data_IF_932329932387
#
_entry.id   IF_932329932387
#
_cell.length_a   1.000
_cell.length_b   1.000
_cell.length_c   1.000
_cell.angle_alpha   90.00
_cell.angle_beta   90.00
_cell.angle_gamma   90.00
#
_symmetry.space_group_name_H-M   'P 1'
#
loop_
_entity.id
_entity.type
_entity.pdbx_description
1 polymer ?
#
# COMPACT_ATOMS: atom_id res chain seq x y z
N UNK A 1 50.09 20.07 -3.12
CA UNK A 1 49.05 19.08 -3.98
C UNK A 1 48.61 18.16 -3.58
N UNK A 2 47.13 18.53 -3.41
CA UNK A 2 45.88 17.33 -3.14
C UNK A 2 44.88 17.80 -2.79
N UNK A 3 44.56 18.50 -4.20
CA UNK A 3 42.77 19.29 -4.29
C UNK A 3 42.74 19.68 -5.97
N UNK A 4 43.76 18.48 -6.15
CA UNK A 4 43.20 18.88 -8.14
C UNK A 4 42.85 17.20 -9.08
N UNK A 5 42.73 15.80 -7.60
CA UNK A 5 42.45 14.83 -8.44
C UNK A 5 41.12 14.67 -8.14
N UNK A 6 40.22 15.16 -7.41
CA UNK A 6 38.90 15.28 -7.52
C UNK A 6 38.15 15.30 -9.04
N UNK A 7 38.80 15.70 -9.80
CA UNK A 7 38.55 16.41 -11.43
C UNK A 7 38.11 15.54 -12.55
N UNK A 8 38.65 14.34 -12.20
CA UNK A 8 38.51 13.02 -13.47
C UNK A 8 37.90 12.05 -13.58
N UNK A 9 36.44 12.27 -12.65
CA UNK A 9 35.64 10.70 -12.52
C UNK A 9 33.98 11.97 -13.26
N UNK A 10 34.32 12.70 -13.86
CA UNK A 10 33.15 13.51 -14.63
C UNK A 10 31.99 12.17 -15.30
N UNK A 11 31.32 11.29 -14.54
CA UNK A 11 30.16 10.57 -14.72
C UNK A 11 28.80 11.50 -14.80
N UNK A 12 28.75 12.26 -15.86
CA UNK A 12 27.28 12.80 -16.28
C UNK A 12 26.25 13.79 -15.17
N UNK A 13 26.49 13.40 -13.78
CA UNK A 13 25.27 13.62 -13.09
C UNK A 13 25.57 14.65 -11.69
N UNK A 14 26.19 15.33 -11.86
CA UNK A 14 26.35 16.54 -11.07
C UNK A 14 25.54 17.48 -11.13
N UNK A 15 25.36 17.52 -11.90
CA UNK A 15 23.75 18.61 -12.38
C UNK A 15 22.86 17.89 -12.08
N UNK A 16 21.86 18.53 -11.26
CA UNK A 16 20.48 17.95 -10.76
C UNK A 16 19.58 17.72 -12.16
N UNK A 17 19.54 16.69 -12.53
CA UNK A 17 18.89 16.14 -13.77
C UNK A 17 17.66 17.16 -14.11
N UNK A 18 17.62 17.98 -15.51
CA UNK A 18 16.63 18.72 -15.38
C UNK A 18 15.69 18.07 -16.34
N UNK A 19 15.83 16.79 -16.88
CA UNK A 19 15.15 15.83 -17.43
C UNK A 19 13.97 15.45 -16.51
N UNK A 20 12.98 16.20 -17.11
CA UNK A 20 11.63 16.28 -15.90
C UNK A 20 11.04 15.05 -15.55
N UNK A 21 10.81 14.29 -16.68
CA UNK A 21 10.34 12.86 -16.92
C UNK A 21 11.05 11.98 -16.43
N UNK A 22 12.35 12.25 -16.48
CA UNK A 22 13.09 10.88 -15.95
C UNK A 22 13.70 10.56 -14.82
N UNK A 23 12.85 9.01 -13.97
CA UNK A 23 12.56 8.89 -12.78
C UNK A 23 13.67 9.10 -11.62
N UNK A 24 15.18 9.32 -12.31
CA UNK A 24 15.70 10.14 -10.97
C UNK A 24 15.67 11.50 -10.79
N UNK A 25 15.13 12.28 -12.02
CA UNK A 25 14.41 13.29 -11.82
C UNK A 25 13.14 14.12 -11.08
N UNK A 26 12.34 13.08 -11.61
CA UNK A 26 10.95 12.76 -10.56
C UNK A 26 11.59 12.70 -9.21
N UNK A 27 12.30 11.69 -8.28
CA UNK A 27 12.72 11.01 -7.03
C UNK A 27 13.32 11.92 -6.51
N UNK A 28 14.29 12.85 -7.23
CA UNK A 28 15.06 14.07 -7.19
C UNK A 28 14.20 15.13 -6.89
N UNK A 29 13.35 15.47 -7.61
CA UNK A 29 12.48 16.82 -7.12
C UNK A 29 11.13 16.50 -5.94
N UNK A 30 11.01 15.25 -6.08
CA UNK A 30 9.85 14.87 -4.94
C UNK A 30 10.85 14.89 -3.57
N UNK A 31 11.83 14.52 -3.12
CA UNK A 31 13.23 14.92 -2.05
C UNK A 31 12.93 16.38 -2.13
N UNK A 32 13.64 17.23 -2.75
CA UNK A 32 13.60 18.53 -2.17
C UNK A 32 12.30 19.44 -2.17
N UNK A 33 11.10 18.92 -3.12
CA UNK A 33 10.08 19.10 -2.35
C UNK A 33 9.66 18.94 -0.91
N UNK A 34 9.59 17.56 -0.60
CA UNK A 34 9.53 16.62 0.81
C UNK A 34 10.38 17.98 1.81
N UNK A 35 11.87 18.38 1.37
CA UNK A 35 12.59 19.05 2.44
C UNK A 35 12.32 20.35 2.14
N UNK A 36 12.04 21.13 1.49
CA UNK A 36 11.57 22.40 1.45
C UNK A 36 10.03 22.47 2.31
N UNK A 37 9.21 21.48 1.99
CA UNK A 37 7.91 21.61 2.84
C UNK A 37 8.16 21.47 4.33
N UNK A 38 8.89 20.35 4.53
CA UNK A 38 9.87 20.12 6.08
C UNK A 38 10.14 21.48 7.15
N UNK A 39 11.19 22.12 5.81
CA UNK A 39 11.90 22.81 6.13
C UNK A 39 10.57 24.36 6.69
N UNK A 40 9.90 24.63 5.93
CA UNK A 40 8.76 25.43 5.94
C UNK A 40 7.76 25.13 7.29
N UNK A 41 7.52 23.69 7.82
CA UNK A 41 7.12 23.62 8.69
C UNK A 41 7.56 23.41 10.18
N UNK A 42 8.75 23.91 9.77
CA UNK A 42 9.62 23.66 11.09
C UNK A 42 9.98 25.26 11.20
N UNK A 43 9.78 26.53 10.35
CA UNK A 43 9.92 27.64 10.67
C UNK A 43 8.61 28.02 11.18
N UNK A 44 7.43 27.82 10.77
CA UNK A 44 6.06 27.83 11.04
C UNK A 44 5.72 27.19 12.21
N UNK A 45 6.21 26.22 12.60
CA UNK A 45 6.42 25.63 14.12
C UNK A 45 6.65 26.51 15.02
N UNK A 46 7.77 26.85 14.90
CA UNK A 46 9.05 27.98 15.48
C UNK A 46 8.25 29.18 15.60
N UNK A 47 7.45 29.67 15.00
CA UNK A 47 6.97 31.31 15.24
C UNK A 47 7.47 32.25 13.86
N UNK A 48 7.93 31.38 12.88
CA UNK A 48 8.91 32.62 11.83
C UNK A 48 8.23 32.60 10.73
N UNK A 49 8.27 33.19 9.84
CA UNK A 49 7.77 33.57 8.11
C UNK A 49 6.97 33.72 8.31
N UNK A 50 5.96 34.48 9.44
CA UNK A 50 4.66 35.39 9.71
C UNK A 50 4.56 36.71 8.83
N UNK A 51 3.57 36.93 8.24
CA UNK A 51 4.06 38.58 7.61
C UNK A 51 3.67 39.28 8.70
N UNK A 52 3.66 40.84 8.84
CA UNK A 52 3.26 41.81 9.92
C UNK A 52 1.75 41.75 9.95
N UNK A 53 1.38 41.86 8.29
CA UNK A 53 -0.31 42.02 8.29
C UNK A 53 -1.14 40.68 9.14
N UNK A 54 -0.47 40.14 9.34
CA UNK A 54 -1.33 38.76 10.02
C UNK A 54 -0.98 38.18 11.37
N UNK A 55 0.11 38.96 11.77
CA UNK A 55 0.71 38.17 13.14
C UNK A 55 0.22 38.79 14.07
N UNK A 56 -0.43 40.38 14.31
CA UNK A 56 -1.03 40.80 15.27
C UNK A 56 -2.36 39.92 15.42
N UNK A 57 -2.98 39.22 14.63
CA UNK A 57 -4.48 38.18 14.71
C UNK A 57 -4.14 36.46 14.91
N UNK A 58 -3.92 35.90 16.30
CA UNK A 58 -3.98 34.57 16.07
C UNK A 58 -5.13 33.57 15.19
N UNK A 59 -6.26 34.20 15.06
CA UNK A 59 -6.96 33.43 14.06
C UNK A 59 -6.52 33.35 12.45
N UNK A 60 -6.36 35.07 12.16
CA UNK A 60 -5.35 34.96 10.92
C UNK A 60 -3.81 34.30 10.81
N UNK A 61 -3.21 34.42 11.42
CA UNK A 61 -1.86 33.61 11.57
C UNK A 61 -2.12 32.43 11.02
N UNK A 62 -3.08 31.52 11.80
CA UNK A 62 -3.19 30.20 12.17
C UNK A 62 -4.13 29.63 10.68
N UNK A 63 -5.14 30.78 9.76
CA UNK A 63 -5.32 29.94 8.50
C UNK A 63 -4.43 30.58 7.49
N UNK A 64 -3.90 31.86 7.59
CA UNK A 64 -2.73 31.78 6.71
C UNK A 64 -1.15 30.44 6.56
N UNK A 65 -1.07 30.47 7.69
CA UNK A 65 0.14 29.15 7.93
C UNK A 65 -0.66 28.01 7.28
N UNK A 66 -1.60 28.06 7.68
CA UNK A 66 -2.70 26.21 7.01
C UNK A 66 -2.43 26.80 5.72
N UNK A 67 -3.10 27.60 5.25
CA UNK A 67 -3.26 27.82 3.55
C UNK A 67 -2.12 27.63 2.88
N UNK A 68 -0.76 28.51 3.24
CA UNK A 68 0.57 28.16 2.88
C UNK A 68 0.91 26.87 3.03
N UNK A 69 0.82 26.19 3.72
CA UNK A 69 1.15 24.72 4.44
C UNK A 69 0.73 23.67 3.44
N UNK A 70 -1.03 23.91 3.24
CA UNK A 70 -1.79 23.15 2.17
C UNK A 70 -1.27 23.75 0.63
N UNK A 71 -1.12 24.31 0.47
CA UNK A 71 -0.50 24.57 -0.99
C UNK A 71 0.90 24.21 -0.98
N UNK A 72 1.86 24.29 -0.26
CA UNK A 72 3.13 23.27 -0.07
C UNK A 72 3.09 21.59 -0.45
N UNK A 73 2.39 21.40 0.19
CA UNK A 73 1.60 20.48 0.50
C UNK A 73 1.46 19.67 -1.37
N UNK A 74 0.57 20.69 -1.51
CA UNK A 74 -0.07 20.12 -2.90
C UNK A 74 0.97 19.79 -3.83
N UNK A 75 2.34 20.55 -3.82
CA UNK A 75 3.20 20.73 -4.69
C UNK A 75 3.86 18.84 -4.25
N UNK A 76 4.24 19.00 -3.09
CA UNK A 76 4.46 18.17 -2.55
C UNK A 76 4.23 16.42 -3.27
N UNK A 77 2.79 16.46 -2.86
CA UNK A 77 2.00 15.49 -3.66
C UNK A 77 1.66 15.62 -5.05
N UNK A 78 2.03 16.05 -5.79
CA UNK A 78 1.79 16.18 -7.23
C UNK A 78 3.61 15.35 -7.56
N UNK A 79 4.49 15.59 -6.67
CA UNK A 79 5.65 15.49 -7.32
C UNK A 79 5.88 13.90 -6.42
N UNK A 80 5.61 13.36 -5.79
CA UNK A 80 4.90 12.03 -4.98
C UNK A 80 4.44 11.59 -6.32
N UNK A 81 2.98 11.92 -6.88
CA UNK A 81 2.53 11.51 -7.90
C UNK A 81 3.13 10.97 -9.11
N UNK A 82 4.14 12.16 -9.83
CA UNK A 82 5.16 11.75 -10.49
C UNK A 82 6.03 11.08 -10.08
N UNK A 83 6.38 10.90 -9.22
CA UNK A 83 7.60 10.30 -8.83
C UNK A 83 7.11 8.67 -8.94
N UNK A 84 5.42 8.09 -8.57
CA UNK A 84 5.06 7.12 -8.35
C UNK A 84 4.93 6.65 -9.95
N UNK A 85 4.55 7.74 -10.38
CA UNK A 85 4.52 7.27 -11.87
C UNK A 85 6.18 6.65 -12.59
N UNK A 86 6.76 7.40 -13.02
CA UNK A 86 7.73 6.83 -13.61
C UNK A 86 8.26 6.11 -12.40
N UNK A 87 8.29 5.52 -11.46
CA UNK A 87 8.67 4.51 -10.81
C UNK A 87 8.04 3.11 -11.79
N UNK A 88 6.52 2.72 -11.00
CA UNK A 88 5.85 2.05 -11.86
C UNK A 88 6.71 2.16 -13.69
N UNK A 89 6.11 2.61 -14.40
CA UNK A 89 7.21 2.64 -15.57
C UNK A 89 8.20 1.84 -15.23
N UNK A 90 9.25 1.69 -14.51
CA UNK A 90 10.44 1.02 -14.33
C UNK A 90 10.32 -0.06 -14.04
N UNK A 91 9.07 -0.20 -13.19
CA UNK A 91 8.77 -1.65 -12.65
C UNK A 91 9.06 -3.19 -13.24
N UNK A 92 8.29 -2.55 -14.71
CA UNK A 92 7.98 -3.87 -15.62
C UNK A 92 9.60 -4.43 -15.88
N UNK A 93 10.95 -3.63 -16.13
CA UNK A 93 12.16 -4.03 -16.23
C UNK A 93 12.82 -4.64 -14.80
N UNK A 94 12.63 -3.89 -13.48
CA UNK A 94 12.92 -4.56 -12.95
C UNK A 94 12.33 -6.33 -12.63
N UNK A 95 11.17 -6.27 -12.54
CA UNK A 95 10.44 -7.44 -12.21
C UNK A 95 10.87 -8.41 -13.33
N UNK A 96 10.99 -7.78 -14.99
CA UNK A 96 11.83 -9.24 -15.85
C UNK A 96 13.24 -9.53 -15.46
N UNK A 97 13.95 -8.26 -15.10
CA UNK A 97 15.19 -9.01 -14.58
C UNK A 97 15.47 -9.45 -13.25
N UNK A 98 14.43 -9.87 -12.26
CA UNK A 98 14.25 -10.57 -11.46
C UNK A 98 13.70 -11.74 -12.05
N UNK A 99 12.80 -11.92 -12.59
CA UNK A 99 12.11 -13.07 -13.29
C UNK A 99 13.43 -13.79 -14.55
N UNK A 100 14.59 -13.20 -15.21
CA UNK A 100 15.62 -13.97 -15.52
C UNK A 100 16.51 -14.48 -14.53
N UNK A 101 16.37 -13.26 -13.86
CA UNK A 101 17.74 -13.91 -12.56
C UNK A 101 17.38 -15.43 -12.34
N UNK A 102 16.12 -15.25 -11.76
CA UNK A 102 15.56 -16.55 -11.12
C UNK A 102 15.94 -17.98 -12.09
N UNK A 103 15.15 -17.70 -13.43
CA UNK A 103 15.36 -18.91 -14.20
C UNK A 103 17.23 -18.98 -14.48
N UNK A 104 18.01 -17.79 -14.49
CA UNK A 104 19.60 -18.24 -14.60
C UNK A 104 19.70 -18.99 -13.40
N UNK A 105 19.52 -18.69 -12.28
CA UNK A 105 19.43 -19.54 -11.05
C UNK A 105 19.28 -20.88 -11.09
N UNK A 106 18.12 -20.90 -11.41
CA UNK A 106 17.35 -22.35 -11.84
C UNK A 106 18.48 -23.00 -12.43
N UNK A 107 18.91 -22.33 -13.71
CA UNK A 107 19.47 -23.39 -14.42
C UNK A 107 20.91 -23.73 -14.16
N UNK A 108 21.42 -22.80 -13.39
CA UNK A 108 22.67 -22.97 -12.72
C UNK A 108 22.74 -24.31 -11.65
N UNK A 109 21.78 -24.09 -11.11
CA UNK A 109 21.37 -24.81 -9.83
C UNK A 109 21.03 -26.31 -10.48
N UNK A 110 20.30 -26.81 -11.74
CA UNK A 110 20.49 -27.82 -12.51
C UNK A 110 21.81 -28.25 -12.97
N UNK A 111 22.47 -27.28 -13.84
CA UNK A 111 23.77 -27.69 -14.21
C UNK A 111 24.55 -28.50 -13.13
N UNK A 112 24.50 -27.53 -11.66
CA UNK A 112 25.88 -28.17 -10.43
C UNK A 112 25.21 -29.64 -10.20
N UNK A 113 24.39 -29.34 -10.03
CA UNK A 113 23.69 -31.06 -9.82
C UNK A 113 23.83 -31.62 -10.39
N UNK A 114 23.12 -31.83 -11.69
CA UNK A 114 24.00 -32.85 -13.07
C UNK A 114 24.99 -33.48 -12.61
N UNK A 115 25.60 -32.37 -12.16
CA UNK A 115 26.90 -33.31 -11.75
C UNK A 115 27.12 -34.00 -11.13
N UNK A 116 27.13 -35.81 -11.36
CA UNK A 116 27.50 -36.79 -10.87
C UNK A 116 25.98 -38.02 -11.31
N UNK A 117 24.76 -36.54 -11.07
CA UNK A 117 23.17 -37.22 -11.10
C UNK A 117 22.84 -37.29 -12.70
N UNK A 118 23.42 -36.89 -13.83
CA UNK A 118 23.12 -36.86 -15.28
C UNK A 118 22.01 -35.74 -15.78
N UNK A 119 21.81 -35.40 -16.96
CA UNK A 119 20.66 -34.66 -17.26
C UNK A 119 19.53 -35.55 -17.65
N UNK A 120 18.38 -35.13 -17.31
CA UNK A 120 17.06 -36.16 -16.92
C UNK A 120 16.14 -34.96 -18.07
N UNK A 121 15.06 -35.71 -18.51
CA UNK A 121 13.96 -35.05 -19.02
C UNK A 121 13.41 -34.42 -18.64
N UNK A 122 12.96 -34.33 -17.07
CA UNK A 122 12.62 -33.60 -15.98
C UNK A 122 12.93 -32.20 -15.57
N UNK A 123 14.50 -32.36 -16.02
CA UNK A 123 15.30 -30.99 -15.71
C UNK A 123 15.13 -30.21 -16.95
N UNK A 124 15.07 -30.77 -18.05
CA UNK A 124 14.73 -29.93 -19.77
C UNK A 124 13.44 -29.03 -19.41
N UNK A 125 12.25 -30.21 -18.98
CA UNK A 125 10.83 -29.98 -18.93
C UNK A 125 10.71 -28.53 -17.85
N UNK A 126 11.65 -28.75 -17.01
CA UNK A 126 11.93 -27.90 -16.18
C UNK A 126 11.96 -26.40 -16.33
N UNK A 127 13.68 -26.03 -17.09
CA UNK A 127 13.83 -25.39 -17.26
C UNK A 127 12.65 -24.71 -19.13
N UNK A 128 12.42 -25.56 -19.70
CA UNK A 128 11.32 -24.84 -20.84
C UNK A 128 10.05 -24.18 -20.04
N UNK A 129 9.71 -24.73 -19.21
CA UNK A 129 8.47 -24.50 -18.01
C UNK A 129 8.83 -22.96 -17.62
N UNK A 130 10.19 -22.48 -16.91
CA UNK A 130 10.77 -21.72 -16.35
C UNK A 130 10.96 -20.37 -17.83
N UNK A 131 11.44 -20.72 -19.13
CA UNK A 131 11.65 -19.76 -19.80
C UNK A 131 9.77 -19.82 -20.24
N UNK A 132 8.66 -20.41 -20.53
CA UNK A 132 7.46 -20.45 -20.70
C UNK A 132 7.53 -19.35 -19.90
N UNK A 133 6.84 -19.67 -18.70
CA UNK A 133 6.52 -18.96 -17.40
C UNK A 133 7.27 -17.26 -17.65
N UNK A 134 8.47 -17.44 -17.35
CA UNK A 134 9.31 -16.26 -17.97
C UNK A 134 9.01 -15.25 -19.08
N UNK A 135 8.89 -15.56 -20.19
CA UNK A 135 8.44 -14.96 -21.38
C UNK A 135 6.96 -14.61 -21.36
N UNK A 136 6.01 -15.27 -20.46
CA UNK A 136 4.51 -15.09 -19.96
C UNK A 136 4.63 -13.88 -19.42
N UNK A 137 5.44 -13.69 -18.26
CA UNK A 137 5.60 -12.67 -17.14
C UNK A 137 6.19 -11.35 -17.55
N UNK A 138 7.18 -11.46 -18.67
CA UNK A 138 8.25 -10.26 -19.06
C UNK A 138 6.63 -9.75 -20.45
N UNK A 139 6.58 -10.50 -21.19
CA UNK A 139 5.05 -10.21 -21.75
C UNK A 139 4.05 -9.53 -21.42
N UNK A 140 3.71 -10.20 -20.12
CA UNK A 140 2.52 -9.54 -19.52
C UNK A 140 3.39 -8.28 -19.02
N UNK A 141 3.99 -8.21 -18.84
CA UNK A 141 4.81 -6.97 -18.10
C UNK A 141 5.10 -5.60 -18.42
N UNK A 142 5.17 -6.13 -20.20
CA UNK A 142 5.77 -5.14 -21.39
C UNK A 142 4.43 -4.58 -21.41
N UNK A 143 2.63 -5.82 -21.69
CA UNK A 143 1.84 -4.97 -21.82
C UNK A 143 1.24 -4.11 -21.02
N UNK A 144 1.03 -4.48 -19.98
CA UNK A 144 0.93 -4.12 -18.44
C UNK A 144 1.45 -2.74 -17.76
N UNK A 145 3.44 -2.22 -18.79
CA UNK A 145 3.75 -1.22 -18.27
C UNK A 145 3.54 -0.43 -17.59
N UNK A 146 1.99 0.63 -18.17
CA UNK A 146 1.82 1.75 -17.55
C UNK A 146 0.91 1.41 -16.25
N UNK A 147 0.90 -0.29 -16.02
CA UNK A 147 0.11 -0.27 -14.29
C UNK A 147 0.67 -0.91 -13.65
N UNK A 148 1.71 -0.70 -13.45
CA UNK A 148 3.20 -1.77 -12.82
C UNK A 148 3.57 -2.78 -13.29
N UNK A 149 2.98 -3.27 -14.42
CA UNK A 149 3.60 -4.49 -15.38
C UNK A 149 3.12 -5.96 -14.46
N UNK A 150 4.30 -6.93 -14.56
CA UNK A 150 3.68 -8.26 -14.46
C UNK A 150 2.98 -8.39 -12.73
N UNK A 151 3.25 -7.13 -11.93
CA UNK A 151 2.64 -7.50 -10.36
C UNK A 151 1.31 -6.39 -10.59
N UNK A 152 0.78 -6.10 -11.52
CA UNK A 152 -0.47 -4.90 -11.74
C UNK A 152 -1.34 -5.80 -11.08
N UNK A 153 -1.64 -7.16 -11.52
CA UNK A 153 -2.98 -7.86 -10.81
C UNK A 153 -2.63 -7.83 -9.15
N UNK A 154 -1.58 -8.15 -8.37
CA UNK A 154 -1.51 -7.92 -7.03
C UNK A 154 -1.28 -6.27 -6.47
N UNK A 155 -1.43 -5.22 -7.31
CA UNK A 155 -1.84 -4.00 -6.97
C UNK A 155 -3.35 -4.02 -6.56
N UNK A 156 -3.50 -3.36 -5.46
CA UNK A 156 -4.81 -2.42 -5.12
C UNK A 156 -5.14 -1.37 -5.92
N UNK A 157 -6.37 -1.28 -5.54
CA UNK A 157 -7.40 0.03 -6.25
C UNK A 157 -6.44 1.74 -4.95
N UNK A 158 -6.00 1.23 -4.15
CA UNK A 158 -5.59 1.80 -3.29
C UNK A 158 -4.07 2.47 -3.61
N UNK A 159 -3.09 1.97 -4.52
CA UNK A 159 -1.99 1.78 -5.35
C UNK A 159 -0.92 0.98 -4.21
N UNK A 160 -1.53 0.22 -3.34
CA UNK A 160 -0.78 -0.70 -2.33
C UNK A 160 -0.59 -2.45 -3.24
N UNK A 161 0.05 -2.86 -2.60
CA UNK A 161 0.41 -4.29 -3.12
C UNK A 161 -0.70 -4.74 -2.05
N UNK A 162 -1.41 -6.00 -2.75
CA UNK A 162 -2.77 -6.67 -1.67
C UNK A 162 -1.72 -7.97 -1.71
N UNK A 163 -1.72 -8.12 -0.07
CA UNK A 163 -1.68 -9.94 0.85
C UNK A 163 -2.02 -10.85 0.08
N UNK A 164 -3.49 -10.71 0.29
CA UNK A 164 -4.23 -11.78 -0.12
C UNK A 164 -4.02 -11.83 -1.77
N UNK A 165 -3.82 -11.06 -2.89
CA UNK A 165 -3.62 -11.17 -4.30
C UNK A 165 -2.50 -11.83 -4.25
N UNK A 166 -1.11 -11.12 -3.65
CA UNK A 166 -0.11 -11.56 -3.96
C UNK A 166 0.34 -13.11 -3.41
N UNK A 167 -0.27 -13.38 -2.32
CA UNK A 167 -0.15 -15.26 -2.11
C UNK A 167 -1.19 -16.01 -3.19
N UNK A 168 -2.47 -15.40 -3.11
CA UNK A 168 -2.90 -16.06 -4.86
C UNK A 168 -1.82 -16.25 -5.76
N UNK A 169 -1.62 -15.28 -6.37
CA UNK A 169 -0.77 -14.98 -7.48
C UNK A 169 0.13 -16.47 -7.30
N UNK A 170 1.20 -16.31 -5.97
CA UNK A 170 2.48 -17.00 -6.03
C UNK A 170 2.09 -18.48 -5.80
N UNK A 171 0.89 -19.23 -5.11
CA UNK A 171 0.37 -20.19 -5.39
C UNK A 171 0.09 -20.77 -7.13
N UNK A 172 -1.01 -19.32 -7.64
CA UNK A 172 -0.94 -19.60 -9.27
C UNK A 172 0.08 -19.98 -9.71
N UNK A 173 1.31 -19.24 -9.57
CA UNK A 173 2.46 -19.26 -10.25
C UNK A 173 3.23 -20.74 -10.46
N UNK A 174 3.16 -21.17 -9.08
CA UNK A 174 3.21 -22.55 -8.81
C UNK A 174 3.02 -23.58 -9.38
N UNK A 175 1.73 -23.78 -9.37
CA UNK A 175 0.56 -24.36 -9.62
C UNK A 175 0.98 -25.11 -11.28
N UNK A 176 0.77 -23.18 -12.19
CA UNK A 176 1.21 -23.16 -13.68
C UNK A 176 2.35 -24.11 -13.90
N UNK A 177 3.57 -23.22 -13.03
CA UNK A 177 4.52 -23.95 -13.62
C UNK A 177 4.23 -25.58 -13.08
N UNK A 178 4.68 -25.90 -11.97
CA UNK A 178 4.23 -27.71 -12.26
C UNK A 178 3.68 -28.01 -13.35
N UNK A 179 2.00 -27.45 -13.37
CA UNK A 179 1.54 -28.58 -14.67
C UNK A 179 2.55 -28.23 -16.16
N UNK A 180 3.21 -27.75 -16.34
CA UNK A 180 4.48 -27.28 -16.89
C UNK A 180 5.24 -27.75 -17.13
N UNK A 181 5.89 -27.81 -16.12
CA UNK A 181 6.43 -29.31 -16.02
C UNK A 181 6.33 -30.85 -16.37
N UNK A 182 5.12 -30.94 -16.17
CA UNK A 182 4.48 -31.99 -16.13
C UNK A 182 3.79 -32.41 -17.63
N UNK A 183 3.35 -31.46 -18.63
CA UNK A 183 3.07 -31.36 -19.79
C UNK A 183 4.59 -31.19 -20.94
N UNK A 184 5.73 -31.03 -20.39
CA UNK A 184 6.87 -30.99 -20.85
C UNK A 184 7.66 -32.81 -20.81
N UNK A 185 7.06 -32.91 -19.66
CA UNK A 185 8.06 -34.28 -19.78
C UNK A 185 6.95 -35.73 -20.19
N UNK A 186 5.47 -35.42 -20.50
CA UNK A 186 4.52 -35.90 -21.43
C UNK A 186 4.93 -36.20 -22.38
N UNK A 187 4.89 -35.02 -23.29
CA UNK A 187 5.46 -34.46 -24.53
C UNK A 187 6.61 -35.08 -24.83
N UNK A 188 7.57 -35.56 -23.89
CA UNK A 188 9.09 -36.10 -24.31
C UNK A 188 9.03 -37.60 -24.14
N UNK A 189 7.70 -38.39 -23.24
CA UNK A 189 7.45 -39.50 -23.22
C UNK A 189 7.47 -40.24 -24.34
N UNK A 190 8.35 -41.63 -24.57
CA UNK A 190 8.66 -41.95 -25.67
C UNK A 190 7.79 -43.45 -25.51
N UNK A 191 7.61 -44.25 -23.88
CA UNK A 191 6.98 -45.40 -23.50
C UNK A 191 5.57 -45.10 -23.16
N UNK A 192 4.49 -45.87 -23.25
CA UNK A 192 3.34 -45.99 -22.75
C UNK A 192 3.37 -45.98 -20.89
N UNK A 193 3.91 -47.10 -20.55
CA UNK A 193 4.31 -47.00 -18.98
C UNK A 193 4.76 -45.74 -18.26
N UNK A 194 5.44 -44.57 -19.01
CA UNK A 194 5.99 -43.80 -18.77
C UNK A 194 4.87 -42.19 -18.68
N UNK A 195 4.33 -42.44 -19.77
CA UNK A 195 2.70 -41.78 -19.77
C UNK A 195 1.69 -42.20 -18.93
N UNK A 196 1.63 -43.36 -18.30
CA UNK A 196 0.57 -43.73 -17.87
C UNK A 196 1.01 -43.53 -16.21
N UNK A 197 2.14 -43.25 -15.72
CA UNK A 197 2.36 -42.86 -14.31
C UNK A 197 2.74 -41.08 -14.56
N UNK A 198 3.07 -40.75 -15.59
CA UNK A 198 2.91 -39.30 -15.26
C UNK A 198 1.43 -38.65 -15.59
N UNK A 199 0.03 -39.54 -15.89
CA UNK A 199 -1.24 -39.73 -16.05
C UNK A 199 -1.70 -39.57 -14.18
N UNK A 200 -1.04 -41.12 -14.27
CA UNK A 200 -1.32 -41.01 -12.34
C UNK A 200 -0.65 -40.19 -11.77
N UNK A 201 0.42 -39.28 -11.84
CA UNK A 201 0.90 -37.82 -11.10
C UNK A 201 -0.25 -37.39 -11.11
N UNK A 202 -1.17 -37.00 -11.97
CA UNK A 202 -2.23 -35.94 -11.99
C UNK A 202 -3.51 -36.03 -11.49
N UNK A 203 -3.33 -37.35 -10.58
CA UNK A 203 -4.26 -37.68 -9.64
C UNK A 203 -4.69 -36.74 -9.00
N UNK A 204 -5.86 -36.63 -8.63
CA UNK A 204 -6.64 -35.44 -7.78
C UNK A 204 -6.46 -36.42 -6.15
N UNK A 205 -6.23 -37.89 -6.00
CA UNK A 205 -5.41 -38.09 -5.00
C UNK A 205 -4.20 -37.58 -4.26
N UNK A 206 -3.46 -37.16 -4.80
CA UNK A 206 -2.10 -36.86 -5.07
C UNK A 206 -2.14 -35.38 -5.19
N UNK A 207 -3.05 -34.55 -5.52
CA UNK A 207 -2.87 -33.17 -5.78
C UNK A 207 -3.95 -32.37 -5.04
N UNK A 208 -4.17 -33.23 -4.18
CA UNK A 208 -5.54 -32.62 -3.40
C UNK A 208 -4.94 -32.08 -2.46
N UNK A 209 -4.01 -31.73 -1.40
CA UNK A 209 -3.67 -30.63 -0.83
C UNK A 209 -3.14 -29.06 -1.13
N UNK A 210 -2.73 -29.70 -2.57
CA UNK A 210 -2.69 -27.99 -3.40
C UNK A 210 -3.31 -27.26 -3.95
N UNK A 211 -3.97 -28.28 -4.75
CA UNK A 211 -5.88 -28.01 -5.05
C UNK A 211 -6.70 -27.18 -4.51
N UNK A 212 -6.75 -28.02 -2.93
CA UNK A 212 -7.18 -27.51 -2.15
C UNK A 212 -6.98 -26.24 -1.44
N UNK A 213 -5.56 -25.81 -1.13
CA UNK A 213 -4.92 -24.79 -1.12
C UNK A 213 -5.04 -23.67 -1.65
N UNK A 214 -4.51 -23.99 -3.35
CA UNK A 214 -4.94 -23.00 -4.49
C UNK A 214 -6.48 -22.45 -4.39
N UNK A 215 -7.56 -23.00 -4.35
CA UNK A 215 -9.22 -23.05 -4.31
C UNK A 215 -9.57 -22.00 -3.25
N UNK A 216 -8.46 -22.48 -1.74
CA UNK A 216 -9.03 -21.43 -0.49
C UNK A 216 -8.52 -19.74 -0.94
N UNK A 217 -7.21 -20.33 -1.40
CA UNK A 217 -6.26 -18.83 -1.09
C UNK A 217 -6.80 -18.15 -2.21
N UNK A 218 -7.43 -18.13 -3.81
CA UNK A 218 -8.07 -17.81 -4.67
C UNK A 218 -9.10 -17.06 -4.09
N UNK A 219 -10.44 -18.34 -3.57
CA UNK A 219 -11.39 -17.99 -2.88
C UNK A 219 -11.29 -16.34 -1.93
N UNK A 220 -10.13 -16.70 -0.61
CA UNK A 220 -10.16 -15.71 0.36
C UNK A 220 -9.60 -14.36 -0.78
N UNK A 221 -8.98 -14.84 -1.43
CA UNK A 221 -8.22 -13.28 -2.63
C UNK A 221 -9.78 -12.43 -3.05
N UNK A 222 -10.62 -13.00 -3.36
CA UNK A 222 -11.95 -12.46 -4.06
C UNK A 222 -12.81 -11.94 -3.25
N UNK A 223 -13.05 -12.81 -1.83
CA UNK A 223 -13.36 -12.50 -0.65
C UNK A 223 -13.28 -11.28 0.14
N UNK A 224 -12.14 -11.21 0.14
CA UNK A 224 -11.46 -10.25 0.72
C UNK A 224 -11.37 -8.81 0.11
N UNK A 225 -11.49 -9.33 -1.38
CA UNK A 225 -11.58 -7.65 -2.43
C UNK A 225 -13.34 -7.48 -1.84
N UNK A 226 -14.21 -8.26 -2.28
CA UNK A 226 -15.56 -7.66 -1.85
C UNK A 226 -15.44 -7.25 -0.44
N UNK A 227 -15.39 -7.77 0.46
CA UNK A 227 -15.38 -7.35 2.24
C UNK A 227 -14.61 -5.78 1.78
N UNK A 228 -13.83 -5.85 1.67
CA UNK A 228 -12.91 -4.13 1.67
C UNK A 228 -14.00 -3.64 0.97
N UNK A 229 -14.47 -3.35 -0.21
CA UNK A 229 -14.90 -2.61 -1.06
C UNK A 229 -16.61 -2.68 -0.70
N UNK A 230 -16.82 -3.69 -0.50
CA UNK A 230 -18.30 -3.28 0.41
C UNK A 230 -18.05 -2.29 2.05
N UNK A 231 -17.12 -2.65 2.70
CA UNK A 231 -16.82 -1.98 3.50
C UNK A 231 -16.61 -0.04 3.54
N UNK A 232 -15.57 0.02 2.25
CA UNK A 232 -15.31 1.17 1.69
C UNK A 232 -16.59 1.40 1.37
N UNK A 233 -17.83 1.43 0.31
CA UNK A 233 -18.82 2.04 -0.30
C UNK A 233 -19.85 2.17 1.18
N UNK A 234 -19.66 1.62 2.66
CA UNK A 234 -20.86 1.73 3.70
C UNK A 234 -19.75 2.40 4.24
N UNK A 235 -19.04 3.16 3.77
CA UNK A 235 -17.92 4.39 5.21
C UNK A 235 -17.71 3.36 6.25
N UNK A 236 -17.33 2.24 6.66
CA UNK A 236 -17.14 1.58 7.57
C UNK A 236 -15.53 0.98 7.46
N UNK A 237 -15.05 1.15 6.65
CA UNK A 237 -13.21 1.52 6.50
C UNK A 237 -13.02 2.71 5.45
N UNK A 238 -11.74 3.41 6.07
CA UNK A 238 -11.45 4.18 5.05
C UNK A 238 -10.24 3.78 4.88
N UNK A 239 -9.92 4.22 3.56
CA UNK A 239 -8.92 3.70 2.73
C UNK A 239 -8.67 5.33 1.42
N UNK A 240 -6.93 5.26 2.03
CA UNK A 240 -6.45 6.74 1.27
C UNK A 240 -5.51 5.63 0.29
N UNK A 241 -5.23 6.42 -1.16
CA UNK A 241 -4.56 6.13 -2.45
C UNK A 241 -3.21 6.38 -1.82
N UNK A 242 -2.42 5.42 -1.86
CA UNK A 242 -0.80 5.56 -2.18
C UNK A 242 -0.42 6.15 -3.50
N UNK A 243 1.00 7.02 -3.06
CA UNK A 243 1.45 7.04 -4.03
C UNK A 243 2.30 6.17 -4.72
N UNK A 244 2.46 5.21 -4.66
CA UNK A 244 3.39 4.15 -4.74
C UNK A 244 3.30 2.80 -4.33
N UNK A 245 2.91 1.52 -4.54
CA UNK A 245 3.15 0.37 -4.14
C UNK A 245 4.58 0.11 -3.15
N UNK A 246 4.38 -0.64 -2.00
CA UNK A 246 5.76 -0.69 -1.73
C UNK A 246 5.53 -2.37 -1.40
N UNK A 247 7.15 -3.12 -1.40
CA UNK A 247 6.85 -4.62 -0.87
C UNK A 247 6.65 -4.80 0.65
N UNK A 248 6.80 -3.41 1.54
CA UNK A 248 6.44 -3.44 2.97
C UNK A 248 4.82 -3.79 2.72
N UNK A 249 4.07 -3.27 2.23
CA UNK A 249 2.66 -3.19 2.20
C UNK A 249 2.10 -4.73 2.26
N UNK A 250 3.05 -6.24 2.78
CA UNK A 250 2.47 -7.09 2.41
C UNK A 250 2.51 -7.81 3.57
N UNK A 251 3.00 -6.84 4.59
CA UNK A 251 3.81 -7.37 6.03
C UNK A 251 2.85 -6.16 6.95
N UNK A 252 2.44 -4.80 6.32
CA UNK A 252 2.64 -3.76 7.15
C UNK A 252 0.93 -2.87 7.15
N UNK A 253 0.10 -2.78 7.65
CA UNK A 253 -1.09 -1.62 7.86
C UNK A 253 -0.88 -0.71 6.80
N UNK A 254 -2.14 -0.04 6.82
CA UNK A 254 -2.40 1.07 5.74
C UNK A 254 -0.95 2.49 6.66
N UNK A 255 -0.94 2.36 7.87
CA UNK A 255 0.06 3.45 8.41
C UNK A 255 1.46 3.00 8.52
N UNK A 256 1.87 1.80 7.84
CA UNK A 256 2.82 1.12 7.63
C UNK A 256 3.64 0.28 9.28
N UNK A 257 2.43 0.05 9.96
CA UNK A 257 2.83 -0.29 10.91
C UNK A 257 2.43 -2.08 10.79
N UNK A 258 3.53 -2.87 11.16
CA UNK A 258 3.43 -4.31 11.28
C UNK A 258 2.22 -5.09 11.15
N UNK A 259 1.35 -5.70 10.71
CA UNK A 259 0.11 -6.12 10.71
C UNK A 259 0.63 -7.98 10.66
N UNK A 260 -0.12 -8.43 11.92
CA UNK A 260 0.40 -9.72 12.17
C UNK A 260 -0.49 -10.62 11.57
N UNK A 261 -1.91 -10.41 10.96
CA UNK A 261 -2.39 -11.09 10.47
C UNK A 261 -2.06 -11.21 8.79
N UNK A 262 -1.81 -9.93 8.72
CA UNK A 262 -0.61 -10.25 7.05
C UNK A 262 0.40 -10.72 7.31
N UNK A 263 1.40 -10.89 7.86
CA UNK A 263 2.53 -11.49 8.53
C UNK A 263 2.20 -12.99 8.54
N UNK A 264 1.68 -13.42 9.65
CA UNK A 264 1.45 -14.84 10.06
C UNK A 264 1.18 -15.18 8.31
N UNK A 265 0.05 -14.90 7.68
CA UNK A 265 -0.61 -15.28 6.49
C UNK A 265 0.79 -15.67 5.56
N UNK A 266 1.62 -14.29 4.95
CA UNK A 266 2.69 -14.51 4.19
C UNK A 266 3.94 -15.46 4.86
N UNK A 267 4.03 -15.48 5.74
CA UNK A 267 4.94 -16.54 6.14
C UNK A 267 4.76 -17.59 6.15
N UNK A 268 3.54 -18.01 6.30
CA UNK A 268 3.20 -19.57 6.43
C UNK A 268 2.71 -19.68 4.92
N UNK A 269 2.24 -19.37 4.52
CA UNK A 269 2.00 -19.39 2.67
C UNK A 269 2.93 -19.65 2.42
N UNK A 270 4.39 -18.58 2.43
CA UNK A 270 5.78 -19.07 1.75
C UNK A 270 6.21 -20.31 2.07
N UNK A 271 6.24 -20.78 3.27
CA UNK A 271 6.84 -22.12 4.19
C UNK A 271 6.01 -23.06 3.24
N UNK A 272 4.74 -23.12 3.10
CA UNK A 272 4.23 -23.94 2.41
C UNK A 272 4.21 -24.18 0.65
N UNK A 273 4.71 -23.00 0.28
CA UNK A 273 5.07 -23.02 -0.87
C UNK A 273 6.36 -23.44 -1.44
N UNK A 274 7.31 -23.36 -0.42
CA UNK A 274 8.86 -23.39 -0.29
C UNK A 274 8.67 -25.05 -0.25
N UNK A 275 8.17 -25.53 0.32
CA UNK A 275 7.88 -27.37 0.85
C UNK A 275 7.56 -27.75 -0.59
N UNK A 276 6.44 -26.95 -0.85
CA UNK A 276 5.71 -27.88 -2.21
C UNK A 276 6.96 -27.65 -4.09
N UNK A 277 7.77 -26.86 -3.77
CA UNK A 277 8.70 -26.36 -4.86
C UNK A 277 9.97 -27.89 -4.53
N UNK A 278 9.96 -28.12 -3.25
CA UNK A 278 11.27 -28.73 -2.84
C UNK A 278 9.95 -30.05 -3.31
N UNK A 279 9.15 -30.46 -2.94
CA UNK A 279 8.71 -31.47 -3.46
C UNK A 279 8.58 -31.94 -5.08
N UNK A 280 8.22 -30.82 -5.78
CA UNK A 280 8.41 -30.70 -6.88
C UNK A 280 9.56 -31.31 -7.87
N UNK A 281 11.07 -30.69 -6.95
CA UNK A 281 11.73 -30.66 -7.52
C UNK A 281 12.83 -32.18 -7.09
N UNK A 282 12.07 -32.50 -6.02
CA UNK A 282 12.28 -34.16 -5.94
C UNK A 282 11.26 -35.10 -6.34
N UNK A 283 10.60 -34.75 -6.74
CA UNK A 283 9.35 -35.77 -7.89
C UNK A 283 8.87 -35.13 -8.91
N UNK A 284 9.39 -35.05 -9.76
CA UNK A 284 8.64 -33.96 -11.08
C UNK A 284 7.81 -35.04 -11.62
N UNK A 285 7.63 -35.86 -11.42
CA UNK A 285 6.88 -36.94 -12.26
C UNK A 285 4.85 -36.65 -12.27
N UNK A 286 5.06 -35.90 -10.51
CA UNK A 286 3.48 -35.83 -10.01
C UNK A 286 3.25 -34.19 -9.96
N UNK A 287 2.37 -33.81 -9.46
CA UNK A 287 2.01 -32.50 -8.36
C UNK A 287 2.71 -32.37 -7.36
N UNK A 288 2.67 -31.60 -6.48
CA UNK A 288 3.73 -30.96 -5.33
C UNK A 288 2.44 -32.10 -4.52
N UNK A 289 2.68 -33.12 -4.22
CA UNK A 289 1.83 -33.56 -3.04
C UNK A 289 2.23 -32.82 -1.57
N UNK A 290 1.56 -31.85 -1.06
CA UNK A 290 1.15 -31.05 0.31
C UNK A 290 0.58 -32.38 1.63
N UNK A 291 1.26 -32.28 2.12
CA UNK A 291 0.78 -33.17 3.02
C UNK A 291 -0.51 -32.09 3.91
N UNK A 292 -1.49 -33.14 4.26
CA UNK A 292 -2.86 -32.15 5.03
C UNK A 292 -2.22 -31.54 6.33
N UNK A 293 -1.39 -31.56 6.70
CA UNK A 293 -1.22 -30.78 7.95
C UNK A 293 -0.61 -29.24 7.64
N UNK A 294 0.18 -29.54 6.83
CA UNK A 294 0.59 -28.07 6.01
C UNK A 294 -0.46 -27.32 5.55
N UNK A 295 -1.12 -28.07 4.42
CA UNK A 295 -2.37 -27.43 4.02
C UNK A 295 -3.78 -26.70 4.89
N UNK A 296 -3.83 -27.84 5.97
CA UNK A 296 -4.92 -26.97 7.15
C UNK A 296 -4.24 -25.72 7.97
N UNK A 297 -2.55 -25.84 8.15
CA UNK A 297 -2.24 -24.29 8.62
C UNK A 297 -2.33 -23.53 7.60
N UNK A 298 -1.95 -23.46 6.24
CA UNK A 298 -2.35 -22.66 5.78
C UNK A 298 -4.08 -21.90 5.57
N UNK A 299 -4.69 -22.58 5.65
CA UNK A 299 -6.36 -22.64 5.92
C UNK A 299 -6.55 -21.88 6.88
N UNK A 300 -6.22 -22.56 8.20
CA UNK A 300 -5.88 -21.58 9.56
C UNK A 300 -5.78 -20.57 9.31
N UNK A 301 -4.60 -20.40 8.61
CA UNK A 301 -3.62 -18.98 8.45
C UNK A 301 -4.28 -17.99 7.35
N UNK A 302 -5.36 -18.35 6.84
CA UNK A 302 -6.07 -17.26 5.76
C UNK A 302 -7.36 -17.21 6.25
N UNK A 303 -8.07 -17.90 7.15
CA UNK A 303 -9.14 -17.59 7.87
C UNK A 303 -8.54 -16.75 9.18
N UNK A 304 -7.79 -16.59 9.49
CA UNK A 304 -6.97 -15.88 10.90
C UNK A 304 -7.18 -14.42 9.89
N UNK A 305 -6.76 -14.55 8.71
CA UNK A 305 -6.34 -13.14 7.93
C UNK A 305 -7.25 -12.68 7.43
N UNK A 306 -8.60 -13.13 6.78
CA UNK A 306 -9.81 -13.20 6.84
C UNK A 306 -10.84 -12.40 8.01
N UNK A 307 -10.52 -13.15 9.10
CA UNK A 307 -11.12 -12.64 10.39
C UNK A 307 -10.13 -10.68 10.57
N UNK A 308 -9.00 -11.31 10.63
CA UNK A 308 -8.40 -9.57 10.57
C UNK A 308 -8.89 -8.62 10.11
N UNK A 309 -9.24 -8.92 8.24
CA UNK A 309 -9.58 -7.96 7.37
C UNK A 309 -11.04 -7.84 7.83
N UNK A 310 -12.06 -8.65 8.47
CA UNK A 310 -13.37 -8.11 9.33
C UNK A 310 -13.26 -7.41 10.05
N UNK A 311 -12.10 -7.72 11.24
CA UNK A 311 -12.29 -6.83 12.11
C UNK A 311 -11.60 -5.28 12.44
N UNK A 312 -10.72 -5.24 10.80
CA UNK A 312 -9.88 -3.68 10.63
C UNK A 312 -11.06 -2.84 10.55
N UNK A 313 -10.89 -1.50 10.46
CA UNK A 313 -11.48 -0.25 10.71
C UNK A 313 -12.54 0.45 11.89
N UNK A 314 -13.53 1.01 11.24
CA UNK A 314 -14.06 1.77 11.93
C UNK A 314 -15.11 2.84 11.36
N UNK A 315 -16.27 3.04 11.36
CA UNK A 315 -17.00 4.66 10.81
C UNK A 315 -16.33 5.70 12.25
N UNK A 316 -15.93 6.73 11.15
CA UNK A 316 -15.45 7.83 12.24
C UNK A 316 -16.21 8.17 12.88
N UNK A 317 -16.31 8.38 14.12
CA UNK A 317 -17.48 9.27 15.30
C UNK A 317 -17.39 10.65 15.73
N UNK A 318 -17.77 11.71 16.22
CA UNK A 318 -18.02 12.35 17.05
C UNK A 318 -18.48 12.39 18.18
N UNK A 319 -17.74 12.00 19.45
CA UNK A 319 -17.86 12.01 20.74
C UNK A 319 -18.85 12.91 21.80
N UNK A 320 -17.74 14.16 21.32
CA UNK A 320 -18.02 15.43 22.00
C UNK A 320 -18.22 16.46 21.02
N UNK A 321 -18.46 17.79 20.78
CA UNK A 321 -17.95 19.09 20.73
C UNK A 321 -17.94 20.27 21.83
N UNK A 322 -16.78 20.85 21.66
CA UNK A 322 -16.66 21.43 23.06
C UNK A 322 -15.90 23.25 22.23
N UNK A 323 -16.61 24.55 23.23
CA UNK A 323 -15.77 25.54 23.04
C UNK A 323 -14.27 24.87 23.46
N UNK A 324 -13.29 25.56 22.27
CA UNK A 324 -12.16 25.38 23.03
C UNK A 324 -11.53 26.63 23.43
N UNK A 325 -10.98 26.21 24.73
CA UNK A 325 -10.25 27.17 25.83
C UNK A 325 -8.86 27.16 25.94
N UNK A 326 -8.83 28.39 26.20
CA UNK A 326 -7.07 29.19 26.68
C UNK A 326 -7.30 29.12 27.66
N UNK A 327 -5.75 28.53 28.25
CA UNK A 327 -6.05 29.21 30.18
C UNK A 327 -6.06 30.14 30.47
N UNK A 328 -7.22 30.24 31.33
CA UNK A 328 -7.44 31.60 31.91
C UNK A 328 -9.38 32.15 31.12
N UNK A 329 -9.66 31.13 30.11
CA UNK A 329 -11.21 31.62 29.48
C UNK A 329 -12.17 30.65 30.87
N UNK A 330 -13.38 31.85 30.90
CA UNK A 330 -14.36 31.10 31.55
C UNK A 330 -15.49 30.63 30.69
N UNK A 331 -15.94 30.16 31.62
CA UNK A 331 -16.93 28.64 30.65
C UNK A 331 -18.38 29.42 30.00
N UNK A 332 -18.31 29.35 28.82
CA UNK A 332 -19.45 30.34 27.98
C UNK A 332 -19.79 29.03 26.99
N UNK A 333 -20.95 29.69 26.42
CA UNK A 333 -21.52 29.01 25.50
C UNK A 333 -20.64 29.11 23.94
N UNK A 334 -20.68 28.31 22.88
CA UNK A 334 -20.49 28.09 21.67
C UNK A 334 -20.59 29.73 20.74
N UNK A 335 -20.05 30.78 19.99
CA UNK A 335 -20.01 31.60 19.84
C UNK A 335 -19.36 31.60 18.59
N UNK A 336 -20.04 32.42 17.11
CA UNK A 336 -19.81 33.03 16.23
C UNK A 336 -18.24 33.36 16.55
N UNK A 337 -17.31 32.60 15.42
CA UNK A 337 -15.39 33.27 15.69
C UNK A 337 -15.09 32.44 16.72
N UNK A 338 -15.28 31.50 17.78
CA UNK A 338 -14.77 31.11 19.00
C UNK A 338 -14.54 29.57 17.90
N UNK A 339 -13.10 29.11 18.60
CA UNK A 339 -12.34 27.40 18.01
C UNK A 339 -13.43 26.76 18.86
N UNK A 340 -13.41 25.45 18.09
CA UNK A 340 -14.56 24.27 18.88
C UNK A 340 -13.00 23.26 18.45
N UNK A 341 -13.60 22.52 19.66
CA UNK A 341 -13.02 21.25 19.89
C UNK A 341 -13.80 20.26 19.70
N UNK A 342 -13.51 19.27 18.81
CA UNK A 342 -14.24 18.31 18.65
C UNK A 342 -13.64 17.13 18.31
N UNK A 343 -14.15 16.32 19.18
CA UNK A 343 -13.24 14.83 20.01
C UNK A 343 -14.44 13.76 19.31
N UNK A 344 -13.39 12.80 19.32
CA UNK A 344 -13.97 11.73 18.69
C UNK A 344 -12.61 10.53 18.36
N UNK A 345 -12.90 9.55 17.46
CA UNK A 345 -12.47 8.58 16.55
C UNK A 345 -12.59 8.67 15.38
N UNK A 346 -11.07 8.07 14.77
CA UNK A 346 -11.26 7.73 13.16
C UNK A 346 -11.37 8.93 12.07
N UNK A 347 -10.60 10.31 13.02
CA UNK A 347 -11.12 11.56 11.86
C UNK A 347 -9.85 11.21 10.76
N UNK A 348 -8.63 10.79 11.33
CA UNK A 348 -7.37 10.96 10.28
C UNK A 348 -7.02 9.48 9.87
N UNK A 349 -7.64 9.18 8.81
CA UNK A 349 -8.09 7.94 7.83
C UNK A 349 -6.07 6.84 8.06
N UNK A 350 -6.05 5.62 7.86
CA UNK A 350 -4.70 5.26 8.38
C UNK A 350 -4.17 5.33 6.97
N UNK A 351 -2.95 6.05 7.06
CA UNK A 351 -2.29 6.05 5.46
C UNK A 351 -2.35 7.68 5.10
N UNK A 352 -3.46 8.07 5.95
CA UNK A 352 -3.85 9.78 5.66
C UNK A 352 -2.89 10.92 6.52
N UNK A 353 -1.61 10.74 7.05
CA UNK A 353 -1.08 11.68 8.00
C UNK A 353 0.01 12.35 7.21
N UNK A 354 0.16 12.34 5.34
CA UNK A 354 0.57 13.75 4.96
C UNK A 354 0.01 14.69 4.88
N UNK A 355 0.44 15.89 4.86
CA UNK A 355 -0.16 17.02 5.27
C UNK A 355 -0.89 17.81 3.69
N UNK A 356 -1.15 16.54 2.86
CA UNK A 356 -2.10 16.82 1.32
C UNK A 356 -2.84 16.31 1.55
N UNK A 357 -3.41 14.96 2.74
CA UNK A 357 -4.62 14.56 2.74
C UNK A 357 -5.08 15.21 4.14
N UNK A 358 -4.56 15.47 4.99
CA UNK A 358 -4.87 16.03 6.27
C UNK A 358 -5.62 17.33 5.79
N UNK A 359 -5.12 18.34 4.73
CA UNK A 359 -5.52 19.26 4.75
C UNK A 359 -6.75 19.43 3.56
N UNK A 360 -7.76 18.35 3.43
CA UNK A 360 -8.68 17.50 2.77
C UNK A 360 -10.38 17.55 3.65
N UNK A 361 -9.48 17.63 5.06
CA UNK A 361 -10.49 17.11 5.92
C UNK A 361 -11.22 18.70 6.21
N UNK A 362 -12.85 17.88 5.95
CA UNK A 362 -13.36 19.15 6.31
C UNK A 362 -14.39 18.89 7.10
N UNK A 363 -14.74 20.01 8.23
CA UNK A 363 -16.31 19.96 9.12
C UNK A 363 -17.09 20.53 8.67
N UNK A 364 -18.12 20.32 8.67
CA UNK A 364 -19.58 20.88 7.86
C UNK A 364 -20.50 21.43 9.20
N UNK A 365 -20.67 22.74 9.27
CA UNK A 365 -21.13 23.33 10.88
C UNK A 365 -22.71 23.58 9.81
N UNK A 366 -23.22 23.15 10.35
CA UNK A 366 -24.67 23.33 9.68
C UNK A 366 -24.86 23.56 8.07
N UNK A 367 -25.16 24.71 7.39
CA UNK A 367 -24.82 24.36 5.99
C UNK A 367 -23.50 25.29 5.40
N UNK A 368 -22.69 25.15 6.50
CA UNK A 368 -20.89 26.11 6.25
C UNK A 368 -20.25 24.77 6.16
N UNK A 369 -19.05 24.84 5.26
CA UNK A 369 -18.14 23.92 5.14
C UNK A 369 -16.86 24.32 5.28
N UNK A 370 -16.14 23.97 6.69
CA UNK A 370 -14.89 24.87 7.29
C UNK A 370 -13.19 23.58 7.34
N UNK A 371 -12.42 24.07 6.29
CA UNK A 371 -11.44 23.38 6.28
C UNK A 371 -10.53 23.11 7.61
N UNK A 372 -10.34 22.05 7.86
CA UNK A 372 -9.25 21.75 9.12
C UNK A 372 -7.82 22.42 8.89
N UNK A 373 -7.79 23.58 9.69
CA UNK A 373 -6.39 24.16 9.88
C UNK A 373 -5.53 23.30 10.24
N UNK A 374 -4.31 23.64 9.37
CA UNK A 374 -3.24 23.01 9.64
C UNK A 374 -2.04 23.54 10.79
N UNK A 375 -2.08 23.06 12.07
CA UNK A 375 -1.52 23.71 13.29
C UNK A 375 -0.58 22.56 13.18
N UNK A 376 0.89 23.72 12.79
CA UNK A 376 2.27 22.61 12.99
C UNK A 376 2.83 22.91 13.96
N UNK A 377 3.60 21.76 14.21
CA UNK A 377 4.59 21.49 15.92
C UNK A 377 5.25 20.87 15.50
N UNK A 378 6.05 20.84 15.75
CA UNK A 378 7.93 19.97 15.97
C UNK A 378 7.38 18.54 15.32
N UNK A 379 8.11 18.48 14.28
CA UNK A 379 8.06 16.93 13.77
C UNK A 379 6.58 16.47 13.19
N UNK A 380 5.29 17.11 13.56
CA UNK A 380 4.22 16.92 12.75
C UNK A 380 3.09 18.33 12.84
N UNK A 381 2.00 17.69 13.32
CA UNK A 381 0.76 18.61 13.24
C UNK A 381 -0.46 18.12 14.71
N UNK A 382 -0.20 19.16 15.19
CA UNK A 382 -1.15 19.26 17.01
C UNK A 382 -2.24 19.70 16.26
N UNK A 383 -3.05 19.83 15.02
CA UNK A 383 -4.23 19.70 14.32
C UNK A 383 -4.04 19.58 12.58
N UNK A 384 -4.91 18.74 12.33
CA UNK A 384 -5.91 17.46 12.94
C UNK A 384 -5.18 16.68 13.21
N UNK A 385 -5.76 16.32 14.28
CA UNK A 385 -5.30 14.73 15.14
C UNK A 385 -6.59 13.52 14.62
N UNK A 386 -6.60 12.19 15.13
CA UNK A 386 -7.01 11.15 14.66
C UNK A 386 -8.36 11.52 16.16
N UNK A 387 -8.68 11.42 17.25
CA UNK A 387 -8.95 11.80 18.08
C UNK A 387 -9.39 13.59 18.24
N UNK A 388 -9.26 14.22 17.81
CA UNK A 388 -9.21 15.84 18.12
C UNK A 388 -9.34 16.57 17.05
N UNK A 389 -9.78 17.59 16.58
CA UNK A 389 -10.11 18.47 15.77
C UNK A 389 -10.23 19.60 16.33
N UNK A 390 -9.43 20.71 16.27
CA UNK A 390 -9.77 22.08 16.42
C UNK A 390 -10.27 23.19 15.02
N UNK A 391 -11.43 23.88 15.30
CA UNK A 391 -12.13 24.12 14.01
C UNK A 391 -12.89 25.71 14.09
N UNK A 392 -12.65 26.87 13.68
CA UNK A 392 -13.19 27.93 14.41
C UNK A 392 -15.04 28.34 13.84
N UNK A 393 -15.50 28.66 14.29
CA UNK A 393 -16.96 28.45 14.06
C UNK A 393 -17.22 29.74 12.74
N UNK A 394 -17.60 29.68 11.95
CA UNK A 394 -17.25 30.72 10.99
C UNK A 394 -18.54 31.93 11.68
N UNK A 395 -18.51 32.88 10.71
CA UNK A 395 -19.63 34.32 10.93
C UNK A 395 -20.90 34.07 10.20
N UNK A 396 -20.42 33.15 9.37
CA UNK A 396 -22.10 32.73 8.32
C UNK A 396 -22.97 31.50 8.77
N UNK A 397 -22.44 30.61 10.34
CA UNK A 397 -23.14 29.92 11.03
C UNK A 397 -24.44 30.88 11.98
N UNK A 398 -25.99 30.15 11.14
CA UNK A 398 -26.82 30.85 11.60
C UNK A 398 -27.22 30.49 13.47
N UNK A 399 -26.87 31.58 14.49
CA UNK A 399 -27.62 31.33 15.72
C UNK A 399 -28.37 30.00 15.62
N UNK A 400 -28.27 29.46 16.83
CA UNK A 400 -29.06 28.42 17.17
C UNK A 400 -28.42 27.06 17.50
N UNK A 401 -29.70 25.99 17.40
CA UNK A 401 -29.12 24.75 17.13
C UNK A 401 -28.42 24.49 15.47
N UNK A 402 -27.68 23.66 15.16
CA UNK A 402 -26.90 23.43 14.20
C UNK A 402 -26.13 22.07 14.30
N UNK A 403 -26.37 21.42 13.17
CA UNK A 403 -25.57 20.26 13.53
C UNK A 403 -23.70 20.44 13.25
N UNK A 404 -23.03 19.51 13.60
CA UNK A 404 -21.99 19.55 12.96
C UNK A 404 -21.30 17.90 12.74
N UNK A 405 -20.07 17.85 11.92
CA UNK A 405 -20.13 16.41 10.93
C UNK A 405 -18.96 16.98 9.97
N UNK A 406 -17.92 15.81 10.12
CA UNK A 406 -16.67 16.09 10.02
C UNK A 406 -16.47 15.00 9.03
N UNK A 407 -16.02 15.39 7.79
CA UNK A 407 -15.47 14.74 6.67
C UNK A 407 -14.40 14.29 6.33
N UNK A 408 -13.95 13.33 6.33
CA UNK A 408 -12.65 12.67 6.73
C UNK A 408 -11.42 12.90 5.22
N UNK A 409 -10.31 12.79 4.94
CA UNK A 409 -9.78 12.73 4.10
C UNK A 409 -10.18 11.28 2.69
N UNK A 410 -10.68 10.50 3.25
CA UNK A 410 -11.21 9.61 2.61
C UNK A 410 -12.44 10.05 1.92
N UNK A 411 -13.25 10.75 2.83
CA UNK A 411 -14.60 11.00 1.84
C UNK A 411 -15.52 10.41 3.12
N UNK A 412 -15.19 9.72 4.40
CA UNK A 412 -15.85 9.26 5.26
C UNK A 412 -16.64 9.90 5.94
N UNK A 413 -18.38 10.01 6.35
CA UNK A 413 -19.03 11.18 7.18
C UNK A 413 -18.92 10.82 8.45
N UNK A 414 -18.83 11.47 9.82
CA UNK A 414 -19.57 10.88 10.95
C UNK A 414 -20.74 11.15 11.07
N UNK A 415 -20.98 10.66 12.47
CA UNK A 415 -22.74 10.77 12.71
C UNK A 415 -22.77 12.76 12.98
N UNK A 416 -23.96 13.15 12.90
CA UNK A 416 -24.25 14.44 13.15
C UNK A 416 -24.50 14.57 14.60
N UNK A 417 -23.53 15.59 15.20
CA UNK A 417 -23.87 15.97 16.44
C UNK A 417 -24.27 17.32 16.73
N UNK A 418 -25.47 17.50 17.46
CA UNK A 418 -25.97 18.70 17.72
C UNK A 418 -25.13 19.83 18.57
N UNK A 419 -24.93 21.01 18.38
CA UNK A 419 -24.43 22.14 19.43
C UNK A 419 -25.43 23.17 19.50
N UNK A 420 -25.71 24.11 20.63
CA UNK A 420 -25.72 25.35 20.25
C UNK A 420 -25.16 26.51 20.26
N UNK A 421 -25.19 27.14 19.24
CA UNK A 421 -24.16 28.63 18.73
C UNK A 421 -25.38 29.83 18.90
N UNK A 422 -24.33 30.82 19.99
CA UNK A 422 -24.96 32.02 20.86
C UNK A 422 -24.45 33.19 19.61
N UNK A 423 -25.12 34.35 19.44
CA UNK A 423 -24.77 34.93 18.94
C UNK A 423 -22.84 35.98 19.40
#
# INVERSE_FOLDING_TARGET
MAVQEARQGAGAHEGGCTCGDCPHGAREGHRRAVAAFLLKREEFASGQGLPAAVAHSASASRQWVSDELTQSAALVAERGRAEGEAWLQRLWLRTAYVVWSAVLLLFLVQVLTAIGAGWTVARTAGLLAALLTGLALTGAGYLHRARGGAPAPVIGEDNRLSTSRAVAASWVLLAGYAVLVLVGQLAAASDHDDRDALIAGLELARGAGIVTVLAVVCGIAVLVRRVVGLRVLGQRLQKVGAYRPRAADLLTDDSGRGSFTDIQYVVVSTVALVFAAVRLARRPDQLPDLPWGLALLVLVSAATYLAGKYAEGGRPVILSVVRAREAGDLDAPIRTGDDIEIRGAGFVPPGAQAADRLSRMVVRIGAVHVHVPLVPVVGGFSNPTDAVLTVPVPADVEPGRVEVQVVTAAGAETNRYAIEVTD
#
